data_IF_595817742975
#
_entry.id   IF_595817742975
#
_cell.length_a   1.000
_cell.length_b   1.000
_cell.length_c   1.000
_cell.angle_alpha   90.00
_cell.angle_beta   90.00
_cell.angle_gamma   90.00
#
_symmetry.space_group_name_H-M   'P 1'
#
loop_
_entity.id
_entity.type
_entity.pdbx_description
1 polymer ?
#
# COMPACT_ATOMS: atom_id res chain seq x y z
N UNK A 1 -19.50 23.26 -4.66
CA UNK A 1 -19.82 22.46 -3.71
C UNK A 1 -20.36 23.05 -2.29
N UNK A 2 -21.64 22.41 -2.35
CA UNK A 2 -22.62 22.81 -0.89
C UNK A 2 -21.78 23.22 0.41
N UNK A 3 -21.44 22.03 0.72
CA UNK A 3 -20.79 21.84 2.10
C UNK A 3 -19.50 21.40 1.70
N UNK A 4 -18.25 21.69 1.92
CA UNK A 4 -17.01 20.95 2.10
C UNK A 4 -16.28 20.26 3.43
N UNK A 5 -16.81 20.73 5.02
CA UNK A 5 -16.21 20.26 5.79
C UNK A 5 -17.33 18.87 6.00
N UNK A 6 -18.98 19.06 5.67
CA UNK A 6 -19.35 17.53 5.31
C UNK A 6 -18.59 16.77 4.75
N UNK A 7 -18.32 16.96 3.52
CA UNK A 7 -17.88 16.38 2.68
C UNK A 7 -16.79 15.74 3.13
N UNK A 8 -15.46 16.08 3.79
CA UNK A 8 -14.04 15.79 4.42
C UNK A 8 -14.66 14.85 5.51
N UNK A 9 -15.60 15.50 6.03
CA UNK A 9 -15.90 14.47 7.25
C UNK A 9 -16.42 12.86 6.95
N UNK A 10 -17.23 12.85 5.37
CA UNK A 10 -17.73 12.17 5.26
C UNK A 10 -16.34 10.73 4.61
N UNK A 11 -15.73 11.21 3.55
CA UNK A 11 -14.34 10.93 2.79
C UNK A 11 -13.48 10.34 4.01
N UNK A 12 -12.83 10.79 5.29
CA UNK A 12 -12.34 10.22 6.25
C UNK A 12 -12.96 8.93 7.32
N UNK A 13 -14.70 9.49 7.20
CA UNK A 13 -14.98 8.53 8.48
C UNK A 13 -15.79 7.19 7.99
N UNK A 14 -15.57 7.32 6.12
CA UNK A 14 -15.97 6.11 6.16
C UNK A 14 -15.53 5.08 5.68
N UNK A 15 -15.59 3.56 6.27
CA UNK A 15 -14.58 2.86 5.99
C UNK A 15 -14.85 1.96 4.52
N UNK A 16 -14.71 2.05 3.62
CA UNK A 16 -14.57 1.57 2.32
C UNK A 16 -13.45 1.31 1.38
N UNK A 17 -13.68 0.56 0.64
CA UNK A 17 -12.32 0.82 -0.58
C UNK A 17 -12.31 1.60 -1.60
N UNK A 18 -13.21 2.61 -1.69
CA UNK A 18 -13.43 3.81 -2.14
C UNK A 18 -14.62 4.78 -1.61
N UNK A 19 -14.28 5.94 -1.55
CA UNK A 19 -15.51 6.88 -1.13
C UNK A 19 -14.83 7.81 -1.73
N UNK A 20 -16.24 8.54 -2.31
CA UNK A 20 -16.73 9.43 -3.33
C UNK A 20 -17.39 10.44 -3.03
N UNK A 21 -17.25 12.03 -3.55
CA UNK A 21 -18.02 13.29 -3.43
C UNK A 21 -18.44 13.68 -4.54
N UNK A 22 -19.73 13.67 -4.42
CA UNK A 22 -19.61 14.04 -6.10
C UNK A 22 -19.85 14.08 -7.51
N UNK A 23 -19.77 12.10 -7.21
CA UNK A 23 -19.50 11.88 -8.36
C UNK A 23 -19.87 10.25 -8.55
N UNK A 24 -20.63 9.30 -9.53
CA UNK A 24 -21.21 8.07 -9.79
C UNK A 24 -20.32 6.99 -8.65
N UNK A 25 -21.11 6.09 -7.93
CA UNK A 25 -20.25 5.23 -7.38
C UNK A 25 -19.79 4.16 -8.56
N UNK A 26 -20.40 4.17 -9.89
CA UNK A 26 -19.57 3.62 -11.09
C UNK A 26 -17.95 3.62 -11.36
N UNK A 27 -17.89 5.09 -10.70
CA UNK A 27 -16.35 5.52 -11.00
C UNK A 27 -15.47 4.00 -10.12
N UNK A 28 -16.06 3.21 -9.33
CA UNK A 28 -14.92 2.17 -8.80
C UNK A 28 -14.51 1.38 -9.64
N UNK A 29 -13.76 1.30 -10.47
CA UNK A 29 -13.19 0.86 -11.37
C UNK A 29 -11.87 0.82 -12.11
N UNK A 30 -11.34 -0.31 -12.26
CA UNK A 30 -9.60 -0.57 -12.57
C UNK A 30 -9.03 0.43 -14.17
N UNK A 31 -10.58 0.54 -14.90
CA UNK A 31 -10.19 1.10 -16.26
C UNK A 31 -10.10 2.64 -15.80
N UNK A 32 -11.71 3.20 -15.32
CA UNK A 32 -11.66 4.43 -15.02
C UNK A 32 -10.64 5.19 -13.98
N UNK A 33 -9.94 4.38 -13.26
CA UNK A 33 -8.70 4.70 -12.42
C UNK A 33 -7.47 4.79 -12.87
N UNK A 34 -7.11 4.61 -14.21
CA UNK A 34 -6.38 4.29 -15.09
C UNK A 34 -4.92 2.88 -14.91
N UNK A 35 -5.84 2.05 -14.48
CA UNK A 35 -4.89 0.79 -13.89
C UNK A 35 -4.84 -0.08 -15.57
N UNK A 36 -5.69 0.59 -16.57
CA UNK A 36 -5.86 -0.58 -17.77
C UNK A 36 -7.17 -1.73 -17.81
N UNK A 37 -6.95 -2.24 -16.63
CA UNK A 37 -7.81 -3.39 -16.75
C UNK A 37 -7.72 -3.66 -14.89
N UNK A 38 -8.39 -4.23 -14.70
CA UNK A 38 -8.66 -4.92 -13.10
C UNK A 38 -8.93 -6.95 -13.23
N UNK A 39 -8.22 -6.86 -12.22
CA UNK A 39 -9.01 -8.75 -12.26
C UNK A 39 -9.81 -8.93 -11.43
N UNK A 40 -10.50 -7.54 -10.65
CA UNK A 40 -11.84 -7.68 -9.43
C UNK A 40 -11.14 -6.43 -8.71
N UNK A 41 -12.47 -5.70 -8.02
CA UNK A 41 -12.48 -4.69 -6.75
C UNK A 41 -12.11 -5.76 -5.33
N UNK A 42 -11.33 -5.61 -4.58
CA UNK A 42 -10.76 -6.02 -2.74
C UNK A 42 -11.68 -5.34 -1.76
N UNK A 43 -11.97 -5.62 -1.07
CA UNK A 43 -13.13 -5.42 0.06
C UNK A 43 -13.06 -5.79 1.26
N UNK A 44 -11.24 -6.26 1.58
CA UNK A 44 -10.32 -6.65 2.62
C UNK A 44 -10.02 -5.61 2.63
N UNK A 45 -9.83 -5.44 4.52
CA UNK A 45 -8.78 -4.53 5.12
C UNK A 45 -7.15 -4.53 4.26
N UNK A 46 -6.53 -5.86 4.62
CA UNK A 46 -5.36 -6.14 3.99
C UNK A 46 -5.21 -5.57 2.28
N UNK A 47 -4.18 -5.17 2.12
CA UNK A 47 -4.01 -4.56 0.46
C UNK A 47 -3.91 -6.67 -0.10
N UNK A 48 -4.29 -6.46 -1.29
CA UNK A 48 -5.17 -5.24 -1.93
C UNK A 48 -6.38 -4.88 -2.00
N UNK A 49 -6.54 -3.49 -2.00
CA UNK A 49 -7.48 -3.56 -1.42
C UNK A 49 -8.29 -1.88 -2.33
N UNK A 50 -9.42 -2.14 -3.00
CA UNK A 50 -10.60 -1.63 -4.36
C UNK A 50 -10.19 -2.21 -5.54
N UNK A 51 -9.96 -1.62 -6.99
CA UNK A 51 -9.35 -1.79 -7.55
C UNK A 51 -8.20 -2.70 -8.29
N UNK A 52 -7.88 -3.91 -8.21
CA UNK A 52 -6.83 -4.75 -8.37
C UNK A 52 -6.34 -4.69 -9.86
N UNK A 53 -5.22 -3.80 -9.75
CA UNK A 53 -4.51 -3.99 -10.84
C UNK A 53 -3.14 -4.74 -10.93
N UNK A 54 -2.02 -4.54 -11.96
CA UNK A 54 -0.99 -5.50 -11.97
C UNK A 54 -0.19 -5.53 -10.67
N UNK A 55 -0.42 -4.01 -10.16
CA UNK A 55 0.66 -3.99 -8.80
C UNK A 55 0.02 -4.47 -7.38
N UNK A 56 -1.30 -4.85 -7.50
CA UNK A 56 -1.89 -6.60 -6.43
C UNK A 56 -1.52 -7.35 -6.75
N UNK A 57 -0.81 -7.72 -7.54
CA UNK A 57 -0.47 -9.26 -8.44
C UNK A 57 0.76 -9.45 -7.89
N UNK A 58 2.07 -8.78 -7.83
CA UNK A 58 2.83 -8.82 -6.95
C UNK A 58 3.27 -8.81 -5.30
N UNK A 59 4.32 -8.83 -5.20
CA UNK A 59 5.08 -9.10 -3.80
C UNK A 59 6.16 -9.11 -3.38
N UNK A 60 7.07 -8.76 -2.08
CA UNK A 60 8.20 -8.10 -2.56
C UNK A 60 9.55 -9.00 -2.37
N UNK A 61 10.84 -9.45 -1.99
CA UNK A 61 11.75 -10.23 -1.97
C UNK A 61 12.39 -9.39 -1.23
N UNK A 62 13.30 -9.68 -0.54
CA UNK A 62 14.31 -9.36 0.12
C UNK A 62 15.17 -9.73 -0.74
N UNK A 63 16.73 -9.36 -1.09
CA UNK A 63 17.73 -9.81 -1.05
C UNK A 63 19.13 -8.93 -0.71
N UNK A 64 19.64 -9.59 0.24
CA UNK A 64 20.66 -9.15 0.80
C UNK A 64 21.92 -10.00 0.11
N UNK A 65 22.70 -9.17 -0.35
CA UNK A 65 24.67 -9.98 -0.93
C UNK A 65 25.76 -9.88 0.44
N UNK A 66 25.63 -10.78 0.46
CA UNK A 66 26.99 -10.57 2.00
C UNK A 66 28.23 -11.19 1.35
N UNK A 67 29.25 -11.11 1.97
CA UNK A 67 30.50 -11.38 2.53
C UNK A 67 30.79 -12.48 3.42
N UNK A 68 30.37 -13.27 3.46
CA UNK A 68 30.50 -13.99 4.91
C UNK A 68 30.09 -13.91 6.36
N UNK A 69 29.10 -12.50 5.96
CA UNK A 69 28.81 -11.98 7.74
C UNK A 69 28.13 -12.99 8.31
N UNK A 70 28.29 -13.07 9.25
CA UNK A 70 26.98 -14.19 10.68
C UNK A 70 26.68 -13.00 11.73
N UNK A 71 25.37 -13.61 11.68
CA UNK A 71 24.40 -12.87 13.33
C UNK A 71 25.44 -12.43 14.23
N UNK A 72 26.37 -13.70 14.87
CA UNK A 72 26.65 -13.45 15.94
C UNK A 72 28.06 -12.83 15.96
N UNK A 73 28.68 -11.66 15.02
CA UNK A 73 29.72 -11.03 14.84
C UNK A 73 28.99 -9.34 14.80
N UNK A 74 27.29 -9.50 15.15
CA UNK A 74 26.82 -7.98 15.09
C UNK A 74 25.84 -8.18 16.76
N UNK A 75 26.53 -9.27 17.78
CA UNK A 75 25.39 -9.46 19.00
C UNK A 75 26.68 -9.64 20.16
N UNK A 76 26.39 -9.28 21.50
CA UNK A 76 27.33 -9.40 22.23
C UNK A 76 27.79 -7.87 23.14
N UNK A 77 29.16 -8.58 23.83
CA UNK A 77 30.11 -7.33 24.34
C UNK A 77 30.96 -6.67 23.72
N UNK A 78 31.17 -7.49 22.25
CA UNK A 78 32.02 -7.06 21.25
C UNK A 78 31.34 -6.50 19.79
N UNK A 79 30.23 -6.27 19.43
CA UNK A 79 29.68 -6.27 18.63
C UNK A 79 29.91 -5.49 17.15
N UNK A 80 30.14 -5.73 16.26
CA UNK A 80 30.02 -5.13 14.77
C UNK A 80 28.87 -4.28 15.06
N UNK A 81 29.08 -2.67 14.62
CA UNK A 81 28.34 -1.68 14.20
C UNK A 81 27.39 -2.04 13.28
N UNK A 82 26.04 -1.80 13.06
CA UNK A 82 24.90 -2.08 12.06
C UNK A 82 24.57 -0.07 10.98
N UNK A 83 25.35 -0.18 10.10
CA UNK A 83 25.28 0.97 9.52
C UNK A 83 23.64 1.56 9.32
N UNK A 84 22.91 1.07 8.90
CA UNK A 84 21.50 1.04 8.90
C UNK A 84 21.24 2.63 7.63
N UNK A 85 22.12 2.77 6.71
CA UNK A 85 22.45 3.88 6.19
C UNK A 85 21.25 3.45 4.77
N UNK A 86 20.37 4.36 4.60
CA UNK A 86 19.14 4.67 3.49
C UNK A 86 20.30 4.60 2.13
N UNK A 87 20.32 3.72 1.11
CA UNK A 87 21.15 3.74 0.08
C UNK A 87 20.86 5.23 -1.07
#
# INVERSE_FOLDING_TARGET
>A
AEDKDAAETFLNSVNAAGVFHNCSTRFADGFRYGFGAEVGISTQQMPPRGPVGLEGLVTYKYQVIGDGQIVASYTGKNAKAFTHRDL
#
